data_IF_740943324868
#
_entry.id   IF_740943324868
#
_cell.length_a   1.000
_cell.length_b   1.000
_cell.length_c   1.000
_cell.angle_alpha   90.00
_cell.angle_beta   90.00
_cell.angle_gamma   90.00
#
_symmetry.space_group_name_H-M   'P 1'
#
loop_
_entity.id
_entity.type
_entity.pdbx_description
1 polymer ?
#
# COMPACT_ATOMS: atom_id res chain seq x y z
N UNK A 1 -28.65 20.33 -9.85
CA UNK A 1 -28.29 19.39 -9.16
C UNK A 1 -27.01 19.55 -8.97
N UNK A 2 -26.26 21.19 -8.54
CA UNK A 2 -24.96 21.19 -8.22
C UNK A 2 -24.57 21.91 -7.44
N UNK A 3 -25.61 22.14 -6.59
CA UNK A 3 -25.11 23.02 -5.26
C UNK A 3 -24.87 22.41 -4.16
N UNK A 4 -24.95 21.44 -3.93
CA UNK A 4 -24.38 20.96 -2.39
C UNK A 4 -23.06 20.32 -2.41
N UNK A 5 -21.88 20.45 -3.66
CA UNK A 5 -20.50 20.15 -3.40
C UNK A 5 -19.46 21.18 -2.75
N UNK A 6 -20.27 22.50 -2.95
CA UNK A 6 -19.77 24.09 -2.40
C UNK A 6 -19.48 23.66 -0.44
N UNK A 7 -19.88 23.17 0.34
CA UNK A 7 -20.29 23.40 1.71
C UNK A 7 -19.10 22.31 2.52
N UNK A 8 -18.74 21.79 1.81
CA UNK A 8 -17.45 21.00 2.58
C UNK A 8 -16.46 21.37 2.38
N UNK A 9 -15.91 22.76 1.93
CA UNK A 9 -14.61 23.42 1.72
C UNK A 9 -14.25 24.60 2.58
N UNK A 10 -15.30 24.42 3.83
CA UNK A 10 -15.14 25.89 4.91
C UNK A 10 -14.63 25.08 6.31
N UNK A 11 -14.52 24.15 6.79
CA UNK A 11 -14.22 23.77 7.97
C UNK A 11 -12.90 23.11 7.88
N UNK A 12 -11.92 23.98 7.85
CA UNK A 12 -10.58 23.99 8.36
C UNK A 12 -10.13 22.81 9.36
N UNK A 13 -10.32 21.80 9.64
CA UNK A 13 -9.57 20.85 10.77
C UNK A 13 -8.33 20.72 10.54
N UNK A 14 -7.24 21.37 10.72
CA UNK A 14 -5.65 21.00 10.53
C UNK A 14 -5.28 20.06 11.95
N UNK A 15 -5.01 18.76 11.39
CA UNK A 15 -4.95 18.14 12.26
C UNK A 15 -3.36 17.95 12.50
N UNK A 16 -2.20 19.12 12.19
CA UNK A 16 -1.29 18.47 12.72
C UNK A 16 -0.57 20.17 13.00
N UNK A 17 -0.70 20.76 14.37
CA UNK A 17 0.78 21.65 14.90
C UNK A 17 1.47 20.97 15.26
N UNK A 18 2.27 21.45 15.37
CA UNK A 18 4.07 21.35 15.92
C UNK A 18 4.12 19.93 16.19
N UNK A 19 5.43 19.13 15.91
CA UNK A 19 6.73 18.95 16.77
C UNK A 19 7.65 19.60 16.23
N UNK A 20 8.39 20.98 16.87
CA UNK A 20 8.81 21.82 16.43
C UNK A 20 10.50 21.44 15.96
N UNK A 21 11.29 21.29 14.60
CA UNK A 21 12.52 21.39 14.19
C UNK A 21 12.43 21.82 12.72
N UNK A 22 13.78 22.90 12.89
CA UNK A 22 13.76 23.34 11.72
C UNK A 22 14.91 23.22 11.04
N UNK A 23 14.88 22.06 10.54
CA UNK A 23 15.43 21.26 9.71
C UNK A 23 14.75 21.14 8.21
N UNK A 24 15.57 21.69 6.93
CA UNK A 24 14.73 21.42 5.88
C UNK A 24 14.75 20.34 5.35
N UNK A 25 14.16 19.38 5.75
CA UNK A 25 13.82 18.03 4.89
C UNK A 25 13.85 17.98 3.73
N UNK A 26 15.10 17.52 3.17
CA UNK A 26 14.01 17.06 1.76
C UNK A 26 13.79 15.74 1.63
N UNK A 27 12.65 16.29 0.94
CA UNK A 27 11.82 14.79 0.77
C UNK A 27 12.35 13.87 0.60
N UNK A 28 12.10 12.38 1.23
CA UNK A 28 13.02 11.27 1.19
C UNK A 28 12.52 10.92 -0.09
N UNK A 29 13.79 10.35 -0.78
CA UNK A 29 13.64 9.40 -1.82
C UNK A 29 12.16 8.67 -2.29
N UNK A 30 12.14 8.26 -1.02
CA UNK A 30 10.52 7.24 -0.87
C UNK A 30 9.62 8.04 -1.19
N UNK A 31 9.48 9.66 -1.15
CA UNK A 31 8.55 10.11 -1.16
C UNK A 31 8.16 11.30 -2.61
N UNK A 32 9.57 10.90 -3.10
CA UNK A 32 9.25 11.32 -4.54
C UNK A 32 9.54 10.36 -5.38
N UNK A 33 9.54 9.12 -5.07
CA UNK A 33 9.12 8.02 -5.88
C UNK A 33 7.61 7.36 -5.86
N UNK A 34 7.13 7.66 -5.16
CA UNK A 34 5.82 7.54 -4.44
C UNK A 34 5.00 8.81 -5.30
N UNK A 35 5.56 9.99 -5.24
CA UNK A 35 4.85 11.23 -6.52
C UNK A 35 5.05 10.64 -7.57
N UNK A 36 6.22 10.01 -7.85
CA UNK A 36 6.85 9.58 -9.30
C UNK A 36 5.22 8.58 -9.77
N UNK A 37 4.95 7.42 -8.63
CA UNK A 37 4.17 6.66 -9.28
C UNK A 37 3.03 7.04 -9.24
N UNK A 38 2.56 8.12 -8.53
CA UNK A 38 1.49 8.27 -8.45
C UNK A 38 0.67 9.03 -10.18
N UNK A 39 2.38 10.03 -10.25
CA UNK A 39 2.68 10.56 -11.95
C UNK A 39 2.32 9.82 -13.28
N UNK A 40 3.04 8.02 -12.84
CA UNK A 40 3.06 7.31 -13.89
C UNK A 40 1.56 6.75 -14.28
N UNK A 41 0.98 6.33 -13.20
CA UNK A 41 -0.37 6.34 -13.43
C UNK A 41 -1.35 7.49 -14.39
N UNK A 42 -1.11 8.77 -14.06
CA UNK A 42 -1.73 9.65 -14.93
C UNK A 42 -1.29 9.82 -16.01
N UNK A 43 -0.15 9.40 -16.49
CA UNK A 43 0.67 9.70 -17.96
C UNK A 43 0.22 8.87 -18.76
N UNK A 44 -0.70 7.52 -18.15
CA UNK A 44 -1.30 6.96 -19.40
C UNK A 44 -0.23 5.98 -20.50
N UNK A 45 0.94 5.87 -19.82
CA UNK A 45 2.44 5.56 -21.04
C UNK A 45 1.47 4.38 -21.16
N UNK A 46 1.97 3.87 -22.51
CA UNK A 46 1.18 3.17 -23.80
C UNK A 46 1.38 1.85 -23.07
N UNK A 47 -0.03 1.24 -23.52
CA UNK A 47 -0.65 -0.07 -23.03
C UNK A 47 0.79 -1.28 -23.48
N UNK A 48 2.27 -0.92 -22.45
CA UNK A 48 2.53 -2.57 -22.76
C UNK A 48 1.46 -3.54 -22.37
N UNK A 49 1.57 -4.37 -23.39
CA UNK A 49 0.95 -5.80 -23.42
C UNK A 49 1.40 -6.25 -22.43
N UNK A 50 0.44 -6.02 -21.32
CA UNK A 50 0.51 -6.72 -19.84
C UNK A 50 -0.18 -7.83 -19.63
N UNK A 51 0.39 -8.80 -19.30
CA UNK A 51 -0.93 -9.99 -18.81
C UNK A 51 -1.69 -9.88 -18.06
N UNK A 52 -2.46 -10.54 -18.38
CA UNK A 52 -4.15 -10.90 -18.30
C UNK A 52 -3.91 -11.20 -16.62
N UNK A 53 -4.03 -10.36 -15.51
CA UNK A 53 -4.30 -10.66 -13.96
C UNK A 53 -5.62 -10.52 -13.94
N UNK A 54 -6.33 -11.31 -12.68
CA UNK A 54 -7.51 -11.04 -11.86
C UNK A 54 -7.17 -10.01 -11.04
N UNK A 55 -7.25 -9.15 -10.59
CA UNK A 55 -7.43 -8.09 -9.61
C UNK A 55 -8.45 -7.55 -8.55
N UNK A 56 -9.34 -8.24 -9.09
CA UNK A 56 -10.58 -8.30 -8.17
C UNK A 56 -10.32 -8.56 -6.97
N UNK A 57 -11.01 -7.69 -6.18
CA UNK A 57 -10.63 -8.20 -4.39
C UNK A 57 -11.44 -9.53 -4.33
N UNK A 58 -11.15 -10.28 -3.37
CA UNK A 58 -11.66 -11.26 -2.23
C UNK A 58 -12.98 -10.60 -2.20
N UNK A 59 -14.13 -11.35 -2.24
CA UNK A 59 -15.48 -10.70 -1.57
C UNK A 59 -15.21 -11.19 0.16
N UNK A 60 -16.37 -9.82 0.62
CA UNK A 60 -16.29 -10.02 1.99
C UNK A 60 -15.14 -9.64 2.49
N UNK A 61 -13.91 -8.81 2.15
CA UNK A 61 -13.15 -8.26 3.53
C UNK A 61 -14.06 -7.70 4.08
N UNK A 62 -13.36 -8.08 5.46
CA UNK A 62 -13.24 -6.80 7.50
C UNK A 62 -12.33 -5.81 6.83
N UNK A 63 -12.63 -4.73 6.99
CA UNK A 63 -11.41 -3.90 7.02
C UNK A 63 -11.13 -3.75 8.27
N UNK A 64 -11.81 -3.62 8.82
CA UNK A 64 -11.50 -3.65 10.23
C UNK A 64 -10.35 -4.90 10.57
N UNK A 65 -10.99 -5.71 10.75
CA UNK A 65 -9.76 -7.14 10.60
C UNK A 65 -8.29 -6.90 9.96
N UNK A 66 -8.50 -6.17 8.60
CA UNK A 66 -7.02 -6.06 8.07
C UNK A 66 -6.53 -5.23 8.82
N UNK A 67 -7.02 -4.01 9.93
CA UNK A 67 -6.19 -2.83 10.19
C UNK A 67 -5.21 -3.49 10.91
N UNK A 68 -4.18 -2.92 11.08
CA UNK A 68 -2.95 -3.03 12.14
C UNK A 68 -1.45 -3.38 11.40
N UNK A 69 -0.64 -3.78 12.01
CA UNK A 69 0.79 -4.43 11.14
C UNK A 69 0.45 -5.20 10.40
N UNK A 70 1.53 -5.34 9.48
CA UNK A 70 1.33 -6.38 8.38
C UNK A 70 3.33 -6.02 7.94
N UNK A 71 3.79 -7.41 7.69
CA UNK A 71 5.08 -7.09 7.36
C UNK A 71 5.03 -7.77 5.87
N UNK A 72 5.60 -7.12 5.19
CA UNK A 72 6.13 -7.46 3.63
C UNK A 72 7.08 -8.70 3.41
N UNK A 73 6.77 -9.61 2.84
CA UNK A 73 7.24 -10.84 2.77
C UNK A 73 7.79 -10.79 1.38
N UNK A 74 6.96 -10.01 0.16
CA UNK A 74 7.76 -10.24 -1.31
C UNK A 74 7.08 -9.47 -2.05
N UNK A 75 7.92 -8.81 -2.73
CA UNK A 75 7.15 -7.56 -3.39
C UNK A 75 7.25 -7.47 -5.01
N UNK A 76 6.71 -7.10 -6.00
CA UNK A 76 7.96 -6.55 -7.37
C UNK A 76 7.94 -5.24 -7.38
N UNK A 77 8.95 -5.44 -7.97
CA UNK A 77 10.32 -4.39 -7.36
C UNK A 77 10.01 -3.11 -7.89
N UNK A 78 9.92 -2.07 -7.84
CA UNK A 78 9.43 -1.01 -7.73
C UNK A 78 10.37 0.44 -7.25
N UNK A 79 10.08 1.54 -8.12
CA UNK A 79 10.82 2.78 -7.97
C UNK A 79 10.63 3.37 -6.54
N UNK A 80 9.42 2.89 -5.47
CA UNK A 80 9.37 3.57 -4.19
C UNK A 80 9.97 2.84 -3.37
N UNK A 81 10.10 1.49 -2.89
CA UNK A 81 10.33 0.69 -2.29
C UNK A 81 11.99 0.21 -2.37
N UNK A 82 12.73 0.64 -3.64
CA UNK A 82 13.83 -0.32 -4.26
C UNK A 82 15.12 -0.14 -3.16
N UNK A 83 15.67 -1.49 -3.02
CA UNK A 83 16.38 -1.29 -1.73
C UNK A 83 16.30 -1.21 -0.55
N UNK A 84 15.03 -1.17 -0.12
CA UNK A 84 14.32 -1.41 1.35
C UNK A 84 14.32 -3.22 1.68
N UNK A 85 14.53 -3.37 3.07
CA UNK A 85 14.19 -4.12 3.42
C UNK A 85 13.89 -4.04 4.88
N UNK A 86 13.19 -5.02 5.47
CA UNK A 86 12.72 -5.12 6.56
C UNK A 86 11.29 -3.81 7.19
N UNK A 87 10.75 -4.34 5.86
CA UNK A 87 9.26 -3.52 5.24
C UNK A 87 8.43 -3.99 5.53
N UNK A 88 7.95 -2.92 6.73
CA UNK A 88 6.33 -2.97 7.18
C UNK A 88 5.03 -2.18 7.02
N UNK A 89 4.16 -2.28 7.05
CA UNK A 89 2.81 -1.21 7.34
C UNK A 89 1.92 -1.46 8.34
N UNK A 90 1.49 -0.22 8.73
CA UNK A 90 0.67 -0.01 9.74
C UNK A 90 -0.74 0.30 9.36
N UNK A 91 -1.68 -0.37 9.36
CA UNK A 91 -2.99 0.56 8.86
C UNK A 91 -3.95 0.68 9.88
N UNK A 92 -4.47 1.85 10.28
CA UNK A 92 -5.19 2.23 11.67
C UNK A 92 -6.77 3.22 10.39
N UNK A 93 -7.55 2.70 10.98
CA UNK A 93 -9.14 3.41 10.66
C UNK A 93 -9.55 4.27 11.07
N UNK A 94 -9.83 5.77 10.73
CA UNK A 94 -10.19 6.64 11.10
C UNK A 94 -11.30 6.91 11.81
N UNK A 95 -12.01 7.27 12.83
CA UNK A 95 -13.75 7.69 13.29
C UNK A 95 -14.16 8.02 11.97
N UNK A 96 -13.54 8.95 10.48
CA UNK A 96 -13.90 9.36 10.02
C UNK A 96 -14.35 8.87 8.41
N UNK A 97 -13.99 7.08 8.83
CA UNK A 97 -14.03 6.19 7.66
C UNK A 97 -12.45 6.13 6.64
N UNK A 98 -11.96 7.37 7.15
CA UNK A 98 -10.68 6.91 6.26
C UNK A 98 -9.61 5.98 6.85
N UNK A 99 -8.68 5.34 5.84
CA UNK A 99 -7.81 4.99 6.84
C UNK A 99 -6.15 5.19 6.69
N UNK A 100 -5.56 5.70 7.56
CA UNK A 100 -4.00 6.00 7.42
C UNK A 100 -3.18 4.74 7.73
N UNK A 101 -2.29 4.90 6.41
CA UNK A 101 -1.56 4.01 6.22
C UNK A 101 0.00 4.81 6.76
N UNK A 102 0.87 3.63 7.45
CA UNK A 102 2.03 3.96 7.79
C UNK A 102 3.02 3.28 7.05
N UNK A 103 3.83 3.31 6.06
CA UNK A 103 4.82 2.50 6.00
C UNK A 103 6.22 2.69 5.93
N UNK A 104 6.88 1.56 6.58
CA UNK A 104 8.12 1.86 6.97
C UNK A 104 9.04 0.40 6.53
N UNK A 105 10.37 0.83 6.65
CA UNK A 105 11.26 0.11 5.83
C UNK A 105 12.91 0.63 6.29
N UNK A 106 13.93 0.11 5.40
CA UNK A 106 15.65 0.43 5.87
C UNK A 106 16.20 -0.07 4.76
N UNK A 107 16.97 0.77 4.42
CA UNK A 107 17.88 0.97 3.20
C UNK A 107 18.64 -0.22 3.39
N UNK A 108 20.35 -0.19 2.23
CA UNK A 108 21.28 -1.30 3.15
C UNK A 108 22.16 -0.80 3.91
N UNK A 109 21.99 0.70 4.30
CA UNK A 109 22.99 1.63 5.18
C UNK A 109 22.24 1.15 6.41
N UNK A 110 20.96 0.33 6.95
CA UNK A 110 20.45 0.52 8.02
C UNK A 110 19.76 1.83 8.22
N UNK A 111 19.53 2.74 7.39
CA UNK A 111 18.62 4.13 7.59
C UNK A 111 17.42 3.59 7.65
N UNK A 112 16.65 3.80 8.80
CA UNK A 112 15.14 4.11 8.74
C UNK A 112 14.31 4.48 7.19
N UNK A 113 13.84 4.74 6.87
CA UNK A 113 12.59 5.09 6.18
C UNK A 113 11.29 5.21 6.56
N UNK A 114 10.37 5.85 6.68
CA UNK A 114 8.54 6.23 7.03
C UNK A 114 8.18 7.00 5.60
N UNK A 115 6.86 6.32 5.44
CA UNK A 115 5.94 7.46 4.80
C UNK A 115 4.63 7.15 5.45
N UNK A 116 3.44 8.57 5.39
CA UNK A 116 2.15 8.31 5.80
C UNK A 116 1.59 8.21 4.55
N UNK A 117 0.67 7.95 4.41
CA UNK A 117 -0.81 8.33 3.68
C UNK A 117 -1.93 7.94 4.22
N UNK A 118 -3.10 8.00 3.29
CA UNK A 118 -3.99 8.13 3.38
C UNK A 118 -4.86 6.73 2.50
N UNK A 119 -6.31 6.49 2.57
CA UNK A 119 -6.10 5.02 2.04
C UNK A 119 -8.01 5.74 2.14
N UNK A 120 -8.88 5.19 1.22
CA UNK A 120 -10.55 5.11 1.46
C UNK A 120 -10.91 3.94 1.05
N UNK A 121 -11.72 3.19 1.38
CA UNK A 121 -12.55 1.98 0.76
C UNK A 121 -14.12 2.30 0.31
N UNK A 122 -14.76 3.44 -0.50
CA UNK A 122 -15.53 3.94 -0.19
C UNK A 122 -16.64 2.70 -0.37
N UNK A 123 -16.59 1.49 -1.01
CA UNK A 123 -17.63 0.57 -1.01
C UNK A 123 -17.69 -0.77 -0.35
N UNK A 124 -16.46 -0.51 0.29
CA UNK A 124 -15.73 -1.86 1.55
C UNK A 124 -16.05 -2.92 1.10
N UNK A 125 -15.45 -2.89 -0.39
CA UNK A 125 -15.24 -4.44 -0.75
C UNK A 125 -13.51 -4.72 -1.24
N UNK A 126 -12.74 -4.05 -0.38
CA UNK A 126 -11.54 -4.61 -0.24
C UNK A 126 -10.80 -3.74 -1.53
N UNK A 127 -11.18 -2.45 -2.48
CA UNK A 127 -10.55 -1.94 -3.37
C UNK A 127 -10.40 -0.30 -3.07
N UNK A 128 -9.35 -0.28 -2.18
CA UNK A 128 -8.19 1.28 -1.47
C UNK A 128 -8.47 1.70 -2.52
N UNK A 129 -8.27 3.08 -2.46
CA UNK A 129 -7.52 4.08 -3.32
C UNK A 129 -6.91 4.98 -2.16
N UNK A 130 -5.41 4.84 -2.19
CA UNK A 130 -4.30 5.07 -1.49
C UNK A 130 -3.62 6.04 -2.19
N UNK A 131 -3.08 7.12 -0.98
CA UNK A 131 -2.15 8.70 -1.35
C UNK A 131 -1.20 9.05 -0.34
N UNK A 132 -0.31 8.84 -0.38
CA UNK A 132 1.14 9.61 0.06
C UNK A 132 1.62 11.13 -0.45
N UNK A 133 0.23 11.99 -0.98
CA UNK A 133 0.57 13.34 -1.03
C UNK A 133 -0.42 14.13 -0.79
N UNK A 134 -0.36 14.96 0.01
CA UNK A 134 -1.52 16.26 0.12
C UNK A 134 -1.88 16.81 -0.61
N UNK A 135 -3.23 17.54 -1.11
CA UNK A 135 -3.97 16.82 -0.52
C UNK A 135 -4.31 15.16 -0.94
N UNK A 136 -4.91 13.87 -0.27
CA UNK A 136 -4.70 12.96 -0.24
C UNK A 136 -5.62 12.53 -1.34
N UNK A 137 -6.53 13.37 -1.63
CA UNK A 137 -8.27 13.11 -2.38
C UNK A 137 -7.69 13.12 -3.83
N UNK A 138 -6.27 13.97 -4.08
CA UNK A 138 -6.14 14.22 -5.72
C UNK A 138 -5.55 13.25 -6.64
N UNK A 139 -4.39 12.67 -6.27
CA UNK A 139 -3.32 11.64 -6.28
C UNK A 139 -3.68 10.24 -5.81
N UNK A 140 -4.53 9.64 -5.87
CA UNK A 140 -4.73 8.12 -5.33
C UNK A 140 -4.18 7.57 -6.36
N UNK A 141 -3.55 5.85 -5.87
CA UNK A 141 -3.11 4.79 -6.35
C UNK A 141 -4.30 3.95 -5.83
N UNK A 142 -4.18 2.91 -6.97
CA UNK A 142 -5.37 1.75 -6.43
C UNK A 142 -4.64 0.68 -5.75
N UNK A 143 -4.95 0.20 -4.20
CA UNK A 143 -4.80 -0.76 -3.57
C UNK A 143 -5.66 -1.91 -3.36
N UNK A 144 -5.71 -3.11 -4.15
CA UNK A 144 -6.76 -4.08 -4.16
C UNK A 144 -5.99 -5.32 -3.09
N UNK A 145 -6.62 -5.36 -2.07
CA UNK A 145 -6.80 -7.00 -1.51
C UNK A 145 -7.46 -7.64 -2.30
N UNK A 146 -6.61 -8.21 -2.96
CA UNK A 146 -7.05 -9.43 -3.71
C UNK A 146 -7.64 -11.28 -2.83
N UNK A 147 -7.05 -11.57 -2.02
CA UNK A 147 -6.80 -12.07 -0.69
C UNK A 147 -6.67 -12.23 0.97
N UNK A 148 -7.36 -12.43 1.47
CA UNK A 148 -6.61 -12.18 2.44
C UNK A 148 -6.97 -14.30 3.66
N UNK A 149 -6.45 -14.22 4.16
CA UNK A 149 -6.50 -15.62 4.86
C UNK A 149 -7.50 -15.39 5.46
N UNK A 150 -8.54 -16.49 6.57
CA UNK A 150 -9.65 -16.26 7.08
C UNK A 150 -9.14 -15.62 8.88
N UNK A 151 -8.29 -16.16 9.20
CA UNK A 151 -7.27 -15.53 10.27
C UNK A 151 -6.91 -14.02 9.84
N UNK A 152 -6.63 -14.10 8.65
CA UNK A 152 -6.25 -12.35 8.60
C UNK A 152 -4.77 -12.69 8.84
N UNK A 153 -4.27 -13.70 8.66
CA UNK A 153 -2.70 -13.88 8.98
C UNK A 153 -1.61 -13.11 7.95
N UNK A 154 -2.10 -13.77 6.84
CA UNK A 154 -1.63 -13.43 5.12
C UNK A 154 -2.64 -12.46 4.22
N UNK A 155 -2.04 -12.04 3.48
CA UNK A 155 -2.70 -11.48 2.20
C UNK A 155 -2.20 -11.34 1.32
N UNK A 156 -2.30 -11.14 -0.27
CA UNK A 156 -1.80 -10.84 -1.24
C UNK A 156 -2.76 -9.55 -1.73
N UNK A 157 -2.03 -8.47 -2.27
CA UNK A 157 -1.95 -7.30 -2.52
C UNK A 157 -1.53 -6.74 -4.00
N UNK A 158 -2.85 -5.96 -4.74
CA UNK A 158 -2.04 -5.49 -6.33
C UNK A 158 -2.55 -4.01 -6.30
N UNK A 159 -2.29 -3.35 -7.48
CA UNK A 159 -2.48 -2.55 -8.17
C UNK A 159 -3.72 -2.83 -9.12
N UNK A 160 -4.08 -1.79 -10.12
CA UNK A 160 -5.02 -2.60 -11.26
C UNK A 160 -5.09 -3.44 -12.25
N UNK A 161 -3.15 -3.54 -12.37
CA UNK A 161 -2.85 -4.65 -13.18
C UNK A 161 -1.72 -5.23 -12.49
N UNK A 162 -0.54 -5.93 -13.51
CA UNK A 162 0.42 -7.16 -13.30
C UNK A 162 1.31 -5.65 -13.08
N UNK A 163 1.20 -4.80 -12.81
CA UNK A 163 2.85 -4.16 -12.43
C UNK A 163 3.26 -3.92 -11.00
N UNK A 164 2.13 -4.67 -10.11
CA UNK A 164 2.07 -4.15 -8.56
C UNK A 164 1.81 -5.90 -7.74
N UNK A 165 2.34 -6.43 -6.95
CA UNK A 165 2.37 -7.28 -6.14
C UNK A 165 3.07 -7.10 -5.21
N UNK A 166 2.31 -7.45 -3.85
CA UNK A 166 2.49 -7.71 -2.58
C UNK A 166 2.33 -8.51 -1.48
N UNK A 167 3.15 -9.28 -1.40
CA UNK A 167 2.76 -10.50 0.12
C UNK A 167 3.08 -10.33 1.38
N UNK A 168 1.77 -10.11 1.90
CA UNK A 168 1.99 -9.66 3.63
C UNK A 168 1.75 -10.45 4.45
N UNK A 169 2.04 -10.61 5.63
CA UNK A 169 1.91 -11.42 6.70
C UNK A 169 1.61 -11.12 8.16
N UNK A 170 0.96 -11.16 8.92
CA UNK A 170 1.04 -10.55 10.54
C UNK A 170 2.24 -11.08 11.05
N UNK A 171 2.98 -12.14 10.95
CA UNK A 171 4.33 -12.58 11.13
C UNK A 171 5.38 -12.07 10.78
N UNK A 172 6.62 -11.49 11.29
CA UNK A 172 8.13 -11.14 10.45
C UNK A 172 8.32 -12.50 9.70
N UNK A 173 7.91 -13.83 10.59
CA UNK A 173 8.96 -14.75 9.85
C UNK A 173 7.73 -15.84 9.98
N UNK A 174 6.82 -15.56 8.91
CA UNK A 174 5.85 -16.57 8.83
C UNK A 174 6.21 -18.31 8.32
N UNK A 175 5.51 -19.16 8.71
CA UNK A 175 5.74 -20.18 8.26
C UNK A 175 5.55 -20.87 7.03
N UNK A 176 6.58 -21.70 6.24
CA UNK A 176 6.71 -21.80 5.13
C UNK A 176 5.04 -22.11 4.35
N UNK A 177 4.37 -22.62 4.92
CA UNK A 177 3.04 -23.52 4.90
C UNK A 177 1.80 -21.83 4.14
N UNK A 178 2.15 -20.89 5.13
CA UNK A 178 1.07 -19.99 4.75
C UNK A 178 2.13 -19.20 3.71
N UNK A 179 3.18 -19.24 3.24
CA UNK A 179 4.11 -18.54 2.22
C UNK A 179 3.85 -19.14 0.79
N UNK A 180 3.39 -20.52 0.71
CA UNK A 180 3.22 -21.36 -0.13
C UNK A 180 2.23 -20.81 -0.94
N UNK A 181 0.72 -21.18 0.21
CA UNK A 181 -0.57 -20.43 0.28
C UNK A 181 -0.77 -19.06 -0.62
N UNK A 182 0.02 -18.48 0.21
CA UNK A 182 -0.03 -16.87 -0.71
C UNK A 182 0.62 -16.67 -2.21
N UNK A 183 1.50 -17.18 -2.50
CA UNK A 183 2.40 -17.95 -3.80
C UNK A 183 1.29 -18.64 -4.66
N UNK A 184 0.81 -19.84 -4.45
CA UNK A 184 -0.14 -20.23 -5.19
C UNK A 184 -1.55 -19.36 -5.26
N UNK A 185 -1.70 -18.80 -4.30
CA UNK A 185 -3.34 -17.25 -4.51
C UNK A 185 -2.51 -16.62 -5.94
N UNK A 186 -1.47 -16.07 -5.84
CA UNK A 186 -0.94 -14.85 -6.57
C UNK A 186 -0.39 -15.28 -7.98
N UNK A 187 0.01 -16.76 -8.32
CA UNK A 187 -0.16 -17.46 -9.46
C UNK A 187 -1.85 -17.98 -10.31
N UNK A 188 -2.39 -18.39 -8.98
CA UNK A 188 -3.53 -18.42 -9.54
C UNK A 188 -4.41 -17.53 -10.27
N UNK A 189 -4.11 -16.51 -10.01
CA UNK A 189 -4.81 -14.69 -10.43
C UNK A 189 -3.52 -14.46 -11.30
N UNK A 190 -2.76 -15.20 -11.70
CA UNK A 190 -1.96 -15.23 -13.31
C UNK A 190 -0.83 -14.27 -13.10
N UNK A 191 -0.27 -13.92 -12.03
CA UNK A 191 0.74 -13.10 -11.43
C UNK A 191 1.92 -13.86 -11.81
N UNK A 192 3.01 -13.71 -12.80
CA UNK A 192 4.28 -14.19 -12.42
C UNK A 192 5.42 -14.27 -10.98
N UNK A 193 5.31 -15.09 -10.26
CA UNK A 193 5.65 -15.08 -8.61
C UNK A 193 7.31 -15.51 -9.32
N UNK A 194 8.23 -15.59 -10.12
CA UNK A 194 9.34 -15.58 -10.52
C UNK A 194 9.79 -14.20 -10.14
N UNK A 195 9.23 -13.25 -10.64
CA UNK A 195 9.45 -11.96 -10.66
C UNK A 195 9.13 -10.99 -9.26
N UNK A 196 8.61 -11.69 -8.31
CA UNK A 196 9.34 -11.50 -7.01
C UNK A 196 10.71 -10.81 -6.51
N UNK A 197 10.61 -10.08 -5.68
CA UNK A 197 11.62 -10.09 -4.52
C UNK A 197 11.44 -10.35 -3.09
N UNK A 198 11.75 -11.44 -2.45
CA UNK A 198 11.60 -11.42 -1.42
C UNK A 198 12.24 -10.51 -0.27
N UNK A 199 11.87 -9.71 0.60
CA UNK A 199 12.10 -8.92 1.39
C UNK A 199 12.40 -9.47 3.09
N UNK A 200 14.05 -9.11 3.07
CA UNK A 200 14.48 -9.81 4.50
C UNK A 200 13.80 -8.96 5.39
N UNK A 201 13.43 -9.65 6.77
CA UNK A 201 12.78 -9.35 7.59
C UNK A 201 13.41 -9.97 8.87
N UNK A 202 14.87 -9.81 8.65
CA UNK A 202 15.80 -10.19 9.58
C UNK A 202 15.29 -10.07 11.11
N UNK A 203 15.44 -10.77 11.86
CA UNK A 203 15.77 -10.26 13.69
C UNK A 203 16.33 -9.29 13.89
N UNK A 204 15.87 -8.32 15.18
CA UNK A 204 16.69 -7.63 15.99
C UNK A 204 17.55 -8.42 16.64
#
# INVERSE_FOLDING_TARGET
MLSKVKQFASRGVHPFANAGGSGSVKPCMFIRALTQYCRDLFRGNGKKEGRMVNTAPQRGIDLAAYMGRWYEQARYDHAFEYGLDRVFTDYAMLPDGWVRISNSGQDCSGKSHRAVGMGSCPRGDGRLRVSFVPPYSWFTAPYHILYATPGYTGAVVSGEDDRYLWLLTRERRPGQELMEKLLEEARWRGFDTARLRFTAQTAD
#
